data_IF_235736917550
#
_entry.id   IF_235736917550
#
_cell.length_a   1.000
_cell.length_b   1.000
_cell.length_c   1.000
_cell.angle_alpha   90.00
_cell.angle_beta   90.00
_cell.angle_gamma   90.00
#
_symmetry.space_group_name_H-M   'P 1'
#
loop_
_entity.id
_entity.type
_entity.pdbx_description
1 polymer ?
#
# COMPACT_ATOMS: atom_id res chain seq x y z
N UNK A 1 38.84 13.70 -12.68
CA UNK A 1 38.07 12.57 -12.88
C UNK A 1 36.60 12.55 -12.12
N UNK A 2 36.20 12.38 -13.43
CA UNK A 2 34.49 12.81 -13.38
C UNK A 2 33.70 11.60 -13.34
N UNK A 3 33.85 10.51 -12.00
CA UNK A 3 32.86 9.75 -11.50
C UNK A 3 31.44 9.69 -11.66
N UNK A 4 30.88 10.76 -11.99
CA UNK A 4 30.01 11.09 -12.09
C UNK A 4 28.68 9.99 -13.40
N UNK A 5 29.63 9.33 -14.42
CA UNK A 5 29.12 8.33 -15.53
C UNK A 5 28.56 7.23 -15.55
N UNK A 6 29.37 6.69 -14.16
CA UNK A 6 29.29 4.56 -14.03
C UNK A 6 27.58 4.76 -13.91
N UNK A 7 26.45 5.55 -12.87
CA UNK A 7 25.35 5.16 -12.22
C UNK A 7 24.60 5.55 -13.63
N UNK A 8 24.59 6.28 -14.73
CA UNK A 8 23.97 6.38 -16.00
C UNK A 8 24.73 4.99 -16.71
N UNK A 9 25.37 4.43 -16.73
CA UNK A 9 25.68 3.35 -17.26
C UNK A 9 25.14 2.15 -17.18
N UNK A 10 25.26 2.52 -15.85
CA UNK A 10 24.43 1.10 -15.13
C UNK A 10 22.48 0.86 -15.08
N UNK A 11 21.95 2.30 -15.00
CA UNK A 11 20.21 2.71 -15.70
C UNK A 11 20.14 2.40 -16.87
N UNK A 12 21.24 2.66 -17.81
CA UNK A 12 20.88 2.35 -19.17
C UNK A 12 21.02 1.35 -19.46
N UNK A 13 22.23 0.32 -18.82
CA UNK A 13 21.80 -1.08 -19.14
C UNK A 13 21.02 -2.06 -18.34
N UNK A 14 20.44 -1.32 -17.46
CA UNK A 14 19.34 -2.58 -16.63
C UNK A 14 17.97 -1.47 -17.56
N UNK A 15 17.43 -1.05 -18.15
CA UNK A 15 16.43 -0.46 -18.90
C UNK A 15 16.95 -0.68 -19.99
N UNK A 16 17.46 -0.73 -20.76
CA UNK A 16 17.91 -1.68 -21.83
C UNK A 16 17.83 -3.31 -22.30
N UNK A 17 18.43 -3.64 -21.13
CA UNK A 17 18.46 -5.03 -21.04
C UNK A 17 16.31 -5.49 -20.59
N UNK A 18 16.45 -5.09 -19.40
CA UNK A 18 14.94 -5.13 -19.01
C UNK A 18 14.03 -5.09 -20.49
N UNK A 19 13.77 -3.78 -21.66
CA UNK A 19 13.37 -3.66 -22.33
C UNK A 19 13.66 -4.94 -23.78
N UNK A 20 14.75 -4.86 -23.72
CA UNK A 20 15.11 -6.10 -24.94
C UNK A 20 14.60 -7.54 -23.88
N UNK A 21 14.43 -7.86 -23.00
CA UNK A 21 13.45 -9.01 -22.57
C UNK A 21 12.19 -8.94 -22.30
N UNK A 22 11.30 -10.05 -23.52
CA UNK A 22 10.07 -10.52 -23.39
C UNK A 22 9.53 -10.92 -22.43
N UNK A 23 10.11 -11.88 -21.88
CA UNK A 23 10.19 -12.62 -21.03
C UNK A 23 9.94 -11.96 -19.48
N UNK A 24 10.82 -10.73 -19.32
CA UNK A 24 10.64 -9.31 -18.15
C UNK A 24 9.36 -8.75 -17.76
N UNK A 25 9.12 -8.28 -19.48
CA UNK A 25 7.72 -7.44 -19.79
C UNK A 25 6.62 -8.18 -19.18
N UNK A 26 6.71 -9.44 -19.64
CA UNK A 26 5.60 -10.54 -19.15
C UNK A 26 5.31 -10.75 -17.76
N UNK A 27 6.82 -11.31 -17.18
CA UNK A 27 6.40 -11.37 -16.24
C UNK A 27 6.25 -10.47 -14.85
N UNK A 28 6.76 -9.29 -14.99
CA UNK A 28 5.99 -7.69 -14.70
C UNK A 28 4.84 -7.58 -14.70
N UNK A 29 4.19 -7.71 -16.11
CA UNK A 29 3.06 -7.97 -16.09
C UNK A 29 2.27 -8.62 -15.44
N UNK A 30 2.62 -9.53 -15.14
CA UNK A 30 2.33 -10.95 -14.33
C UNK A 30 1.92 -10.28 -12.88
N UNK A 31 2.98 -9.86 -12.52
CA UNK A 31 3.43 -9.09 -10.86
C UNK A 31 2.47 -7.93 -10.85
N UNK A 32 2.04 -7.12 -12.04
CA UNK A 32 0.94 -6.18 -11.46
C UNK A 32 -0.26 -6.80 -11.46
N UNK A 33 -0.78 -7.38 -12.44
CA UNK A 33 -1.97 -8.28 -12.23
C UNK A 33 -2.50 -8.48 -11.44
N UNK A 34 -1.42 -9.47 -10.83
CA UNK A 34 -1.19 -10.01 -9.54
C UNK A 34 -1.82 -9.18 -7.86
N UNK A 35 -0.94 -8.08 -7.86
CA UNK A 35 -1.06 -7.28 -7.14
C UNK A 35 -2.25 -5.93 -7.42
N UNK A 36 -2.93 -5.92 -8.68
CA UNK A 36 -3.95 -5.46 -8.46
C UNK A 36 -5.33 -5.92 -7.90
N UNK A 37 -5.08 -7.57 -8.68
CA UNK A 37 -6.39 -8.74 -7.75
C UNK A 37 -6.05 -8.84 -6.73
N UNK A 38 -4.84 -8.95 -6.17
CA UNK A 38 -4.60 -8.94 -4.08
C UNK A 38 -5.21 -7.40 -3.73
N UNK A 39 -5.04 -6.64 -4.32
CA UNK A 39 -5.19 -5.26 -3.48
C UNK A 39 -7.15 -5.59 -3.77
N UNK A 40 -7.92 -5.37 -5.17
CA UNK A 40 -8.64 -5.29 -5.62
C UNK A 40 -9.43 -6.59 -4.42
N UNK A 41 -9.06 -7.65 -4.36
CA UNK A 41 -10.35 -8.92 -3.50
C UNK A 41 -9.78 -8.45 -1.90
N UNK A 42 -8.72 -8.52 -1.52
CA UNK A 42 -8.62 -7.85 -0.06
C UNK A 42 -9.24 -6.54 0.26
N UNK A 43 -8.89 -5.71 -1.03
CA UNK A 43 -9.78 -4.38 -0.58
C UNK A 43 -11.29 -5.02 -0.68
N UNK A 44 -11.63 -5.77 -1.90
CA UNK A 44 -13.55 -5.90 -1.93
C UNK A 44 -13.99 -6.80 -0.74
N UNK A 45 -13.03 -8.06 0.03
CA UNK A 45 -13.74 -8.78 0.77
C UNK A 45 -12.73 -8.38 2.12
N UNK A 46 -11.73 -7.84 2.22
CA UNK A 46 -11.14 -7.40 3.36
C UNK A 46 -11.79 -6.26 4.23
N UNK A 47 -12.11 -5.50 3.47
CA UNK A 47 -12.60 -3.81 3.79
C UNK A 47 -13.99 -4.18 3.73
N UNK A 48 -14.51 -4.40 3.15
CA UNK A 48 -16.41 -4.77 3.62
C UNK A 48 -16.61 -5.79 4.87
N UNK A 49 -16.03 -6.52 5.11
CA UNK A 49 -16.21 -7.32 6.50
C UNK A 49 -14.91 -6.85 7.81
N UNK A 50 -14.44 -6.11 7.64
CA UNK A 50 -13.67 -5.82 8.32
C UNK A 50 -14.12 -4.20 8.94
N UNK A 51 -14.92 -3.72 8.19
CA UNK A 51 -15.95 -1.97 7.96
C UNK A 51 -16.97 -2.56 8.64
N UNK A 52 -17.39 -3.52 7.99
CA UNK A 52 -18.87 -3.68 8.72
C UNK A 52 -19.50 -4.84 10.36
N UNK A 53 -18.57 -5.72 10.11
CA UNK A 53 -18.15 -6.79 11.23
C UNK A 53 -18.08 -6.12 12.50
N UNK A 54 -16.94 -4.73 12.90
CA UNK A 54 -17.04 -3.79 13.57
C UNK A 54 -17.80 -2.72 14.21
N UNK A 55 -18.14 -2.19 13.38
CA UNK A 55 -19.15 -0.81 13.32
C UNK A 55 -20.07 -0.59 12.41
N UNK A 56 -21.45 -0.71 13.27
CA UNK A 56 -22.07 -0.26 12.64
C UNK A 56 -22.74 1.17 12.04
N UNK A 57 -21.72 1.81 12.41
CA UNK A 57 -21.45 3.37 11.94
C UNK A 57 -19.66 3.83 12.22
N UNK A 58 -18.83 4.02 11.63
CA UNK A 58 -17.45 4.74 12.01
C UNK A 58 -17.58 5.93 12.86
N UNK A 59 -18.98 6.90 12.64
CA UNK A 59 -19.05 7.87 13.56
C UNK A 59 -19.56 7.51 15.26
N UNK A 60 -20.17 6.58 15.49
CA UNK A 60 -20.51 5.99 16.78
C UNK A 60 -19.08 5.66 17.72
N UNK A 61 -18.37 4.90 16.54
CA UNK A 61 -16.64 4.63 17.43
C UNK A 61 -16.22 5.41 17.65
N UNK A 62 -16.00 6.65 16.68
CA UNK A 62 -15.09 7.54 16.80
C UNK A 62 -15.49 8.89 18.15
N UNK A 63 -17.37 9.09 18.38
CA UNK A 63 -17.57 9.05 19.68
C UNK A 63 -17.40 8.86 20.73
N UNK A 64 -17.07 7.33 20.77
CA UNK A 64 -17.17 6.78 21.90
C UNK A 64 -15.56 6.68 22.79
N UNK A 65 -14.39 6.72 21.42
CA UNK A 65 -13.11 7.00 21.56
C UNK A 65 -12.63 8.51 21.82
N UNK A 66 -13.21 9.20 21.55
CA UNK A 66 -13.32 10.86 21.93
C UNK A 66 -13.52 10.89 23.22
N UNK A 67 -15.24 10.71 23.59
CA UNK A 67 -15.83 10.44 25.43
C UNK A 67 -14.64 9.93 26.15
N UNK A 68 -13.94 8.76 25.71
CA UNK A 68 -13.02 7.81 26.47
C UNK A 68 -11.12 8.77 26.72
N UNK A 69 -11.32 9.11 25.70
CA UNK A 69 -9.60 10.18 25.73
C UNK A 69 -10.33 11.60 26.61
N UNK A 70 -11.06 12.20 26.32
CA UNK A 70 -11.19 13.39 27.30
C UNK A 70 -11.70 12.59 28.69
N UNK A 71 -11.88 11.98 28.93
CA UNK A 71 -12.51 11.01 30.36
C UNK A 71 -11.00 11.02 30.81
N UNK A 72 -10.04 10.29 30.20
CA UNK A 72 -9.00 9.91 30.66
C UNK A 72 -7.81 11.36 30.78
N UNK A 73 -8.38 12.44 30.21
CA UNK A 73 -7.51 13.43 30.65
C UNK A 73 -8.00 14.21 31.74
N UNK A 74 -9.43 13.79 31.93
CA UNK A 74 -9.73 14.75 33.39
C UNK A 74 -9.32 13.52 34.53
N UNK A 75 -9.48 12.62 34.35
CA UNK A 75 -8.63 11.84 35.92
C UNK A 75 -7.70 12.02 36.35
N UNK A 76 -8.05 13.49 37.12
CA UNK A 76 -6.91 14.30 37.84
C UNK A 76 -6.03 13.61 38.56
N UNK A 77 -5.29 14.22 39.74
CA UNK A 77 -4.72 13.91 40.47
C UNK A 77 -5.53 13.66 41.75
#
# INVERSE_FOLDING_TARGET
MNVSSYPLRIIRFYRDGFRSMTLGKTLWKIILIKLLIMFGVLKLFFFPDFLNTQFATDEQKAGYVMEQMTKTGESQP
#
